data_IF_686361249066
#
_entry.id   IF_686361249066
#
_cell.length_a   1.000
_cell.length_b   1.000
_cell.length_c   1.000
_cell.angle_alpha   90.00
_cell.angle_beta   90.00
_cell.angle_gamma   90.00
#
_symmetry.space_group_name_H-M   'P 1'
#
loop_
_entity.id
_entity.type
_entity.pdbx_description
1 polymer ?
#
# COMPACT_ATOMS: atom_id res chain seq x y z
N UNK A 1 -9.78 13.10 21.94
CA UNK A 1 -9.31 13.47 22.98
C UNK A 1 -10.86 13.89 23.53
N UNK A 2 -11.18 13.36 24.73
CA UNK A 2 -12.81 13.88 25.38
C UNK A 2 -13.76 13.37 24.91
N UNK A 3 -14.72 14.26 24.73
CA UNK A 3 -16.16 14.22 24.23
C UNK A 3 -16.02 14.11 22.67
N UNK A 4 -14.99 14.55 21.97
CA UNK A 4 -14.95 14.66 20.46
C UNK A 4 -14.42 13.06 19.78
N UNK A 5 -14.22 11.91 20.92
CA UNK A 5 -13.75 10.57 20.61
C UNK A 5 -14.94 10.20 19.98
N UNK A 6 -16.18 10.34 20.55
CA UNK A 6 -17.51 10.02 19.82
C UNK A 6 -17.65 10.00 18.65
N UNK A 7 -17.22 11.19 18.05
CA UNK A 7 -17.11 11.16 16.73
C UNK A 7 -16.69 10.64 15.78
N UNK A 8 -15.78 10.07 16.34
CA UNK A 8 -14.49 8.36 15.41
C UNK A 8 -14.81 7.85 14.64
N UNK A 9 -16.11 7.36 14.73
CA UNK A 9 -16.95 6.34 14.48
C UNK A 9 -17.79 7.04 12.94
N UNK A 10 -18.01 7.96 13.39
CA UNK A 10 -18.57 8.75 12.13
C UNK A 10 -17.28 9.40 11.35
N UNK A 11 -16.45 9.81 11.53
CA UNK A 11 -15.04 10.14 10.20
C UNK A 11 -14.75 9.11 9.85
N UNK A 12 -14.39 8.07 10.31
CA UNK A 12 -13.98 6.68 10.01
C UNK A 12 -15.36 6.45 8.74
N UNK A 13 -16.45 6.65 8.56
CA UNK A 13 -17.15 6.35 7.32
C UNK A 13 -16.69 6.83 6.18
N UNK A 14 -16.37 8.53 6.03
CA UNK A 14 -15.91 9.40 5.32
C UNK A 14 -14.85 8.34 4.21
N UNK A 15 -14.97 9.02 3.13
CA UNK A 15 -13.89 8.83 2.01
C UNK A 15 -12.19 9.02 2.32
N UNK A 16 -11.54 8.49 1.95
CA UNK A 16 -10.55 8.77 1.96
C UNK A 16 -9.39 8.97 0.79
N UNK A 17 -8.85 10.18 1.33
CA UNK A 17 -7.61 10.34 -0.41
C UNK A 17 -5.97 10.18 0.05
N UNK A 18 -5.60 9.57 -1.07
CA UNK A 18 -3.97 9.46 -0.47
C UNK A 18 -3.43 9.28 -2.62
N UNK A 19 -2.00 10.04 -2.16
CA UNK A 19 -1.06 10.13 -3.17
C UNK A 19 0.04 8.42 -2.50
N UNK A 20 0.11 7.59 -3.58
CA UNK A 20 0.44 6.52 -3.39
C UNK A 20 1.86 5.93 -4.40
N UNK A 21 2.82 6.31 -4.01
CA UNK A 21 4.14 5.66 -5.27
C UNK A 21 4.12 4.06 -5.37
N UNK A 22 3.75 3.90 -6.50
CA UNK A 22 3.86 2.21 -6.62
C UNK A 22 4.90 2.38 -7.62
N UNK A 23 5.89 1.24 -7.08
CA UNK A 23 6.73 0.25 -8.27
C UNK A 23 6.03 -0.62 -9.19
N UNK A 24 6.63 -1.07 -9.81
CA UNK A 24 5.89 -2.20 -10.89
C UNK A 24 7.55 -2.57 -11.48
N UNK A 25 7.51 -4.06 -11.27
CA UNK A 25 8.13 -4.88 -11.57
C UNK A 25 8.76 -5.93 -10.61
N UNK A 26 7.99 -5.93 -9.17
CA UNK A 26 8.39 -6.70 -8.12
C UNK A 26 7.45 -6.43 -7.14
N UNK A 27 7.06 -8.10 -6.50
CA UNK A 27 6.47 -8.33 -5.44
C UNK A 27 6.75 -8.41 -4.05
N UNK A 28 6.18 -7.92 -2.96
CA UNK A 28 6.64 -8.32 -1.79
C UNK A 28 5.17 -9.10 -1.10
N UNK A 29 5.50 -9.91 0.03
CA UNK A 29 4.75 -10.21 0.60
C UNK A 29 3.70 -9.57 1.41
N UNK A 30 4.02 -8.99 1.91
CA UNK A 30 3.10 -8.00 1.83
C UNK A 30 2.40 -6.50 1.55
N UNK A 31 3.25 -6.88 0.03
CA UNK A 31 2.73 -5.47 -0.77
C UNK A 31 3.24 -3.92 -0.61
N UNK A 32 4.34 -4.17 0.61
CA UNK A 32 5.03 -2.56 0.43
C UNK A 32 6.36 -3.07 0.85
N UNK A 33 7.24 -2.53 1.28
CA UNK A 33 8.19 -2.29 1.35
C UNK A 33 8.84 -2.68 3.45
N UNK A 34 7.96 -3.26 3.70
CA UNK A 34 8.16 -4.10 5.29
C UNK A 34 8.90 -5.55 4.85
N UNK A 35 8.47 -5.83 3.44
CA UNK A 35 9.29 -7.19 3.42
C UNK A 35 10.26 -7.09 2.27
N UNK A 36 11.00 -8.21 2.47
CA UNK A 36 12.20 -8.41 0.79
C UNK A 36 10.91 -8.89 -0.38
N UNK A 37 11.68 -8.44 -1.53
CA UNK A 37 11.03 -8.67 -2.45
C UNK A 37 11.58 -10.75 -2.71
N UNK A 38 9.75 -10.74 -3.19
CA UNK A 38 9.62 -12.28 -3.06
C UNK A 38 9.76 -12.65 -4.39
N UNK A 39 8.93 -12.06 -5.58
CA UNK A 39 9.21 -12.02 -7.15
C UNK A 39 9.87 -10.97 -7.72
N UNK A 40 10.53 -11.13 -8.83
CA UNK A 40 10.42 -9.77 -9.42
C UNK A 40 9.87 -10.13 -11.21
N UNK A 41 9.54 -9.49 -12.17
CA UNK A 41 8.64 -9.49 -13.10
C UNK A 41 9.38 -8.52 -14.32
N UNK A 42 9.46 -8.74 -15.76
CA UNK A 42 9.49 -8.08 -16.74
C UNK A 42 8.71 -6.65 -16.68
N UNK A 43 9.20 -5.84 -16.91
CA UNK A 43 8.75 -4.28 -17.12
C UNK A 43 8.65 -3.73 -18.42
N UNK A 44 8.82 -4.72 -19.53
CA UNK A 44 8.96 -3.77 -21.12
C UNK A 44 7.81 -3.07 -21.30
N UNK A 45 6.49 -3.59 -20.61
CA UNK A 45 5.22 -3.51 -20.87
C UNK A 45 4.98 -2.06 -19.79
N UNK A 46 5.45 -1.65 -19.17
CA UNK A 46 5.58 -0.82 -17.94
C UNK A 46 5.72 0.54 -18.55
N UNK A 47 4.83 1.83 -18.90
CA UNK A 47 5.31 2.84 -19.49
C UNK A 47 4.34 3.69 -18.95
N UNK A 48 4.29 5.46 -18.80
CA UNK A 48 3.07 6.44 -18.33
C UNK A 48 2.10 6.09 -19.05
N UNK A 49 1.89 5.85 -20.64
CA UNK A 49 0.43 5.57 -21.15
C UNK A 49 0.16 4.50 -20.81
N UNK A 50 0.40 2.89 -20.49
CA UNK A 50 0.01 1.75 -19.77
C UNK A 50 -0.09 2.39 -18.84
N UNK A 51 0.24 2.60 -17.57
CA UNK A 51 -0.21 2.97 -16.62
C UNK A 51 -1.58 3.76 -16.21
N UNK A 52 -1.19 4.87 -17.31
CA UNK A 52 -2.96 6.36 -17.50
C UNK A 52 -3.86 5.06 -18.05
N UNK A 53 -3.41 4.45 -19.13
CA UNK A 53 -4.53 3.80 -19.63
C UNK A 53 -5.05 2.49 -18.58
N UNK A 54 -4.71 2.04 -17.89
CA UNK A 54 -5.35 1.24 -16.92
C UNK A 54 -6.79 1.78 -15.85
N UNK A 55 -5.83 2.82 -15.44
CA UNK A 55 -6.04 3.51 -14.03
C UNK A 55 -7.90 3.65 -14.36
N UNK A 56 -8.79 4.04 -15.48
CA UNK A 56 -10.19 3.80 -15.53
C UNK A 56 -10.91 2.67 -14.97
N UNK A 57 -10.33 1.58 -15.41
CA UNK A 57 -10.97 0.25 -15.11
C UNK A 57 -10.73 0.10 -13.57
N UNK A 58 -10.22 0.74 -12.71
CA UNK A 58 -10.50 0.86 -11.37
C UNK A 58 -11.19 1.83 -10.76
N UNK A 59 -12.12 2.85 -11.35
CA UNK A 59 -12.81 3.66 -11.02
C UNK A 59 -14.19 3.27 -10.99
N UNK A 60 -14.70 3.06 -9.36
CA UNK A 60 -16.83 3.04 -9.38
C UNK A 60 -16.17 1.62 -7.96
N UNK A 61 -17.22 0.64 -8.02
CA UNK A 61 -17.50 -0.15 -7.41
C UNK A 61 -16.77 -1.39 -7.67
N UNK A 62 -15.97 -2.09 -6.97
CA UNK A 62 -15.23 -3.36 -6.90
C UNK A 62 -15.35 -3.92 -6.04
N UNK A 63 -14.72 -5.45 -5.99
CA UNK A 63 -14.88 -6.66 -5.16
C UNK A 63 -12.52 -6.55 -4.94
N UNK A 64 -12.66 -6.37 -3.72
CA UNK A 64 -11.20 -6.30 -3.12
C UNK A 64 -10.58 -7.31 -2.26
N UNK A 65 -9.41 -8.46 -2.50
CA UNK A 65 -9.20 -8.85 -1.40
C UNK A 65 -8.10 -8.15 -1.09
N UNK A 66 -8.30 -8.49 0.45
CA UNK A 66 -7.31 -7.64 1.41
C UNK A 66 -6.12 -8.39 1.57
N UNK A 67 -4.94 -7.94 1.63
CA UNK A 67 -3.65 -8.21 1.83
C UNK A 67 -3.66 -9.31 2.86
N UNK A 68 -2.86 -10.81 3.07
CA UNK A 68 -2.92 -11.69 3.84
C UNK A 68 -1.88 -10.54 5.38
N UNK A 69 -1.35 -9.75 4.98
CA UNK A 69 -0.59 -8.58 6.13
C UNK A 69 -1.91 -7.52 6.78
N UNK A 70 -2.86 -8.31 6.79
CA UNK A 70 -3.92 -6.91 7.28
C UNK A 70 -5.15 -7.64 8.62
N UNK A 71 -5.49 -7.09 9.35
CA UNK A 71 -6.14 -7.16 10.29
C UNK A 71 -7.46 -8.10 10.18
N UNK A 72 -8.01 -8.43 8.75
CA UNK A 72 -8.97 -9.27 8.70
C UNK A 72 -8.67 -10.56 9.42
N UNK A 73 -9.74 -11.47 9.27
CA UNK A 73 -9.53 -12.62 9.86
C UNK A 73 -9.87 -13.96 9.27
N UNK A 74 -9.91 -14.73 9.32
CA UNK A 74 -9.93 -16.50 8.51
C UNK A 74 -10.49 -16.98 9.39
N UNK A 75 -12.04 -17.76 9.66
CA UNK A 75 -11.71 -18.67 10.27
C UNK A 75 -11.48 -18.57 12.23
N UNK A 76 -11.56 -16.97 12.47
CA UNK A 76 -11.52 -16.95 13.85
C UNK A 76 -9.80 -16.20 14.22
N UNK A 77 -8.79 -16.52 12.87
CA UNK A 77 -7.43 -16.51 13.14
C UNK A 77 -7.28 -14.95 12.01
N UNK A 78 -6.17 -14.19 12.72
CA UNK A 78 -6.31 -12.93 12.23
C UNK A 78 -5.16 -13.37 11.07
N UNK A 79 -5.67 -12.78 9.43
CA UNK A 79 -4.85 -12.94 8.78
C UNK A 79 -3.35 -12.76 9.00
N UNK A 80 -3.06 -11.45 9.06
CA UNK A 80 -1.63 -11.56 9.42
C UNK A 80 -0.66 -12.53 10.21
N UNK A 81 -1.57 -13.00 11.53
CA UNK A 81 -0.68 -13.86 12.00
C UNK A 81 -0.56 -15.23 11.08
N UNK A 82 -1.53 -15.81 10.50
CA UNK A 82 -1.09 -16.85 9.37
C UNK A 82 0.02 -16.48 8.26
N UNK A 83 0.04 -15.13 7.86
CA UNK A 83 1.18 -14.74 6.68
C UNK A 83 2.41 -14.10 7.49
N UNK A 84 2.57 -14.14 9.38
CA UNK A 84 3.62 -14.10 9.67
C UNK A 84 3.99 -15.54 9.90
N UNK A 85 3.40 -16.55 10.38
CA UNK A 85 3.94 -18.02 9.92
C UNK A 85 4.66 -18.61 8.79
N UNK A 86 3.38 -18.06 8.10
CA UNK A 86 4.33 -18.69 6.70
C UNK A 86 5.56 -17.64 6.25
N UNK A 87 5.51 -16.87 6.02
CA UNK A 87 6.99 -16.10 6.17
C UNK A 87 8.16 -16.33 6.83
N UNK A 88 7.89 -16.80 8.45
CA UNK A 88 9.14 -17.32 9.19
C UNK A 88 9.03 -19.02 8.81
N UNK A 89 8.66 -19.84 8.20
CA UNK A 89 8.38 -21.12 7.77
C UNK A 89 9.48 -21.12 6.50
N UNK A 90 8.99 -19.93 5.91
CA UNK A 90 9.93 -19.60 4.24
C UNK A 90 10.82 -19.65 4.63
N UNK A 91 11.00 -18.76 5.69
CA UNK A 91 12.86 -17.93 6.04
C UNK A 91 13.70 -18.97 6.27
N UNK A 92 12.84 -20.36 7.60
CA UNK A 92 13.91 -20.97 7.98
C UNK A 92 14.86 -21.91 7.33
N UNK A 93 15.02 -22.05 6.46
CA UNK A 93 16.36 -23.11 4.97
C UNK A 93 16.46 -21.05 4.64
N UNK A 94 17.87 -21.24 4.86
CA UNK A 94 18.76 -20.14 4.81
C UNK A 94 18.88 -20.05 3.39
N UNK A 95 18.66 -20.20 2.81
CA UNK A 95 18.61 -20.03 1.10
C UNK A 95 18.41 -18.66 0.45
N UNK A 96 19.60 -17.55 0.29
CA UNK A 96 19.57 -16.66 -0.37
C UNK A 96 18.67 -15.98 -1.68
N UNK A 97 17.38 -17.30 -2.27
CA UNK A 97 16.35 -17.32 -2.94
C UNK A 97 15.29 -17.32 -2.29
N UNK A 98 14.51 -16.18 -2.02
CA UNK A 98 13.32 -16.50 -1.29
C UNK A 98 11.86 -17.33 -2.44
N UNK A 99 12.60 -18.54 -2.00
CA UNK A 99 11.15 -19.58 -2.78
C UNK A 99 9.38 -19.03 -2.23
N UNK A 100 9.18 -18.23 -3.27
CA UNK A 100 8.02 -17.98 -3.50
C UNK A 100 6.95 -17.70 -2.37
N UNK A 101 6.44 -16.72 -1.51
CA UNK A 101 5.60 -16.56 -0.72
C UNK A 101 4.08 -16.74 -1.34
N UNK A 102 3.42 -17.72 -0.82
CA UNK A 102 2.13 -18.34 -1.37
C UNK A 102 1.07 -17.24 -1.09
N UNK A 103 0.75 -16.47 -1.99
CA UNK A 103 -0.41 -15.29 -2.32
C UNK A 103 -1.66 -16.22 -2.73
N UNK A 104 -2.17 -17.24 -2.17
CA UNK A 104 -2.99 -17.62 -2.74
C UNK A 104 -3.86 -17.68 -2.06
N UNK A 105 -3.03 -18.08 -0.13
CA UNK A 105 -3.84 -17.97 1.02
C UNK A 105 -4.81 -16.05 1.12
N UNK A 106 -4.73 -15.73 0.37
CA UNK A 106 -5.30 -14.37 0.43
C UNK A 106 -6.58 -14.54 -0.10
N UNK A 107 -6.58 -15.45 -0.99
CA UNK A 107 -7.83 -15.73 -1.78
C UNK A 107 -8.78 -16.19 -0.71
N UNK A 108 -8.52 -16.97 0.31
CA UNK A 108 -9.33 -17.53 0.86
C UNK A 108 -10.28 -16.18 2.32
N UNK A 109 -9.41 -15.29 1.99
CA UNK A 109 -10.35 -14.03 2.78
C UNK A 109 -11.27 -13.38 1.76
N UNK A 110 -12.39 -13.14 2.82
CA UNK A 110 -13.30 -12.44 2.17
C UNK A 110 -13.24 -11.12 1.70
N UNK A 111 -13.53 -11.47 0.04
CA UNK A 111 -13.77 -10.18 -0.04
C UNK A 111 -14.66 -8.85 -0.32
N UNK A 112 -14.55 -7.81 0.05
CA UNK A 112 -14.84 -6.71 0.27
C UNK A 112 -15.03 -5.84 -0.77
N UNK A 113 -16.24 -5.25 -1.20
CA UNK A 113 -16.70 -4.10 -1.61
C UNK A 113 -16.57 -2.96 -1.57
N UNK A 114 -15.44 -2.73 -2.36
CA UNK A 114 -14.73 -1.34 -2.73
C UNK A 114 -15.35 0.24 -3.58
N UNK A 115 -15.65 1.42 -2.95
CA UNK A 115 -15.42 2.24 -4.27
C UNK A 115 -14.31 2.93 -4.58
N UNK A 116 -13.92 3.29 -5.42
CA UNK A 116 -12.44 4.37 -5.69
C UNK A 116 -13.71 5.66 -6.73
N UNK A 117 -13.49 6.46 -6.40
CA UNK A 117 -14.18 7.78 -6.66
C UNK A 117 -13.32 8.32 -7.71
N UNK A 118 -12.36 8.45 -7.33
CA UNK A 118 -11.32 9.29 -8.77
C UNK A 118 -9.64 8.78 -8.73
N UNK A 119 -8.98 8.34 -9.38
CA UNK A 119 -7.80 8.33 -9.64
C UNK A 119 -6.44 9.14 -10.80
N UNK A 120 -5.75 9.19 -10.57
CA UNK A 120 -5.03 10.36 -11.49
C UNK A 120 -3.37 10.32 -11.30
N UNK A 121 -2.98 9.49 -12.19
CA UNK A 121 -1.51 9.51 -12.55
C UNK A 121 -0.85 10.79 -12.62
N UNK A 122 0.03 11.39 -11.26
CA UNK A 122 0.59 12.52 -10.89
C UNK A 122 1.98 12.50 -11.20
N UNK A 123 2.77 11.31 -11.40
CA UNK A 123 3.97 11.26 -12.01
C UNK A 123 4.64 10.17 -12.36
N UNK A 124 5.21 10.08 -13.32
CA UNK A 124 6.02 8.79 -13.47
C UNK A 124 7.53 8.79 -13.85
N UNK A 125 8.17 7.52 -13.25
CA UNK A 125 9.57 7.79 -13.64
C UNK A 125 9.96 6.04 -13.65
N UNK A 126 10.70 5.93 -14.98
CA UNK A 126 10.61 5.08 -15.55
C UNK A 126 11.75 3.63 -15.08
N UNK A 127 13.10 4.43 -14.54
CA UNK A 127 14.12 3.90 -13.56
C UNK A 127 13.63 3.93 -12.20
N UNK A 128 13.00 4.37 -11.94
CA UNK A 128 12.48 4.22 -10.11
C UNK A 128 12.71 6.12 -9.41
N UNK A 129 12.34 6.10 -8.43
CA UNK A 129 12.87 7.43 -7.88
C UNK A 129 13.55 7.28 -6.70
N UNK A 130 14.32 7.63 -6.39
CA UNK A 130 15.15 7.89 -4.55
C UNK A 130 14.12 8.04 -4.08
N UNK A 131 13.25 7.24 -3.04
CA UNK A 131 12.55 7.22 -2.30
C UNK A 131 13.12 8.86 -1.57
N UNK A 132 12.21 9.98 -1.53
CA UNK A 132 12.72 10.93 -0.80
C UNK A 132 12.12 10.61 0.37
N UNK A 133 12.71 10.31 1.24
CA UNK A 133 12.37 9.63 2.69
C UNK A 133 12.62 11.42 3.24
N UNK A 134 11.40 12.05 3.64
CA UNK A 134 10.90 13.29 4.08
C UNK A 134 11.12 12.66 5.47
N UNK A 135 12.47 13.26 5.64
CA UNK A 135 12.75 12.98 7.46
C UNK A 135 12.36 14.46 8.04
N UNK A 136 10.94 14.08 8.61
CA UNK A 136 10.12 15.04 9.39
C UNK A 136 10.70 15.21 10.92
N UNK A 137 12.35 14.77 11.05
CA UNK A 137 12.39 14.63 12.36
C UNK A 137 12.39 13.98 13.06
N UNK A 138 11.30 12.71 12.66
CA UNK A 138 10.59 11.07 13.44
C UNK A 138 11.20 10.42 13.45
N UNK A 139 12.36 10.39 14.68
CA UNK A 139 13.00 9.07 14.76
C UNK A 139 12.30 7.51 14.05
N UNK A 140 12.40 7.09 13.03
CA UNK A 140 12.03 5.74 12.98
C UNK A 140 11.37 4.90 13.46
N UNK A 141 10.68 4.14 13.42
CA UNK A 141 10.45 3.13 14.83
C UNK A 141 11.72 1.96 14.49
N UNK A 142 12.27 1.55 15.37
CA UNK A 142 13.35 0.81 15.60
C UNK A 142 12.67 -0.66 14.82
N UNK A 143 11.45 -1.41 15.25
CA UNK A 143 10.85 -2.25 14.95
C UNK A 143 10.07 -2.52 13.56
N UNK A 144 10.37 -1.24 12.58
CA UNK A 144 9.72 -1.24 11.63
C UNK A 144 11.23 -1.47 10.44
N UNK A 145 10.92 -2.38 9.38
CA UNK A 145 12.45 -2.55 8.88
C UNK A 145 11.42 -2.17 7.32
N UNK A 146 12.30 -1.06 6.86
CA UNK A 146 11.67 -0.43 5.28
C UNK A 146 13.28 -1.07 4.55
N UNK A 147 12.98 -2.01 3.34
CA UNK A 147 13.36 -2.80 2.69
C UNK A 147 13.85 -1.83 1.79
N UNK A 148 15.13 -1.50 1.13
CA UNK A 148 15.68 -0.49 -0.02
C UNK A 148 15.83 -1.26 -1.39
N UNK A 149 15.11 -0.83 -2.25
CA UNK A 149 14.49 -1.32 -3.53
C UNK A 149 15.38 -0.80 -5.05
N UNK A 150 16.24 0.47 -4.34
CA UNK A 150 16.81 1.45 -5.04
C UNK A 150 17.56 0.86 -6.44
N UNK A 151 17.97 -0.27 -6.19
CA UNK A 151 19.37 -0.77 -6.51
C UNK A 151 18.19 -1.43 -7.62
N UNK A 152 17.47 -1.44 -7.47
CA UNK A 152 16.18 -2.17 -8.95
C UNK A 152 15.76 -1.96 -10.18
N UNK A 153 15.84 -0.42 -9.79
CA UNK A 153 15.58 0.70 -10.66
C UNK A 153 14.32 0.34 -11.72
N UNK A 154 13.31 -0.01 -10.58
CA UNK A 154 12.19 -0.40 -10.87
C UNK A 154 11.05 1.17 -11.23
N UNK A 155 10.30 0.58 -11.98
CA UNK A 155 9.51 2.13 -13.13
C UNK A 155 8.45 2.10 -11.46
N UNK A 156 8.59 3.77 -11.07
CA UNK A 156 7.61 4.17 -9.79
C UNK A 156 6.18 4.66 -10.58
N UNK A 157 5.25 4.82 -10.40
CA UNK A 157 4.06 5.68 -10.62
C UNK A 157 3.65 6.60 -9.43
N UNK A 158 3.08 7.68 -9.28
CA UNK A 158 2.96 8.03 -7.88
C UNK A 158 1.39 8.41 -8.38
N UNK A 159 0.09 8.34 -7.92
CA UNK A 159 -1.11 7.70 -8.14
C UNK A 159 -1.47 8.33 -7.00
N UNK A 160 -2.66 9.53 -7.09
CA UNK A 160 -3.54 10.23 -6.19
C UNK A 160 -4.96 9.34 -6.66
N UNK A 161 -5.29 8.40 -5.28
CA UNK A 161 -6.95 8.01 -4.93
C UNK A 161 -7.79 8.30 -4.05
N UNK A 162 -8.63 8.54 -4.67
CA UNK A 162 -10.01 8.73 -3.94
C UNK A 162 -10.94 7.97 -3.63
N UNK A 163 -11.21 6.83 -2.44
CA UNK A 163 -11.87 6.03 -2.11
C UNK A 163 -12.34 5.79 -0.89
N UNK A 164 -13.39 4.97 -0.65
CA UNK A 164 -14.26 4.69 0.36
C UNK A 164 -13.44 4.22 1.37
N UNK A 165 -14.03 3.83 2.86
CA UNK A 165 -13.58 3.54 3.59
C UNK A 165 -12.94 1.95 3.26
N UNK A 166 -11.62 1.23 3.95
CA UNK A 166 -11.79 -0.06 4.29
C UNK A 166 -10.58 -0.24 2.55
N UNK A 167 -10.78 0.45 1.53
CA UNK A 167 -9.91 0.50 0.64
C UNK A 167 -8.67 -0.02 1.29
N UNK A 168 -8.09 -1.30 0.26
CA UNK A 168 -6.15 -1.30 0.97
C UNK A 168 -5.65 -0.70 0.12
N UNK A 169 -4.84 0.46 -0.05
CA UNK A 169 -4.08 0.68 -1.13
C UNK A 169 -3.14 -0.54 -1.50
N UNK A 170 -1.99 -1.20 -0.63
CA UNK A 170 -1.71 -2.21 -0.84
C UNK A 170 -2.11 -3.40 -2.09
N UNK A 171 -3.31 -3.71 -2.10
CA UNK A 171 -4.07 -4.56 -2.64
C UNK A 171 -4.09 -4.33 -4.07
N UNK A 172 -4.68 -2.33 -4.02
CA UNK A 172 -4.54 -1.64 -5.41
C UNK A 172 -3.32 -1.61 -5.95
N UNK A 173 -2.04 -1.45 -5.43
CA UNK A 173 -0.77 -2.07 -5.95
C UNK A 173 -0.84 -3.35 -6.50
N UNK A 174 -0.93 -3.75 -5.87
CA UNK A 174 -1.15 -5.57 -6.51
C UNK A 174 -2.10 -5.59 -7.72
N UNK A 175 -2.98 -5.28 -7.70
CA UNK A 175 -4.17 -5.62 -8.50
C UNK A 175 -4.16 -4.04 -9.42
N UNK A 176 -3.20 -3.42 -9.73
CA UNK A 176 -2.67 -2.40 -10.85
C UNK A 176 -1.53 -3.16 -11.46
N UNK A 177 -0.67 -4.06 -10.55
CA UNK A 177 0.82 -4.59 -11.49
C UNK A 177 0.26 -5.81 -12.13
N UNK A 178 -0.66 -6.71 -11.70
CA UNK A 178 -1.52 -7.81 -11.90
C UNK A 178 -2.66 -7.27 -13.37
N UNK A 179 -2.79 -5.99 -13.81
CA UNK A 179 -3.70 -5.35 -14.94
C UNK A 179 -2.70 -5.19 -15.85
N UNK A 180 -1.18 -4.67 -15.69
CA UNK A 180 -0.20 -4.54 -16.54
C UNK A 180 0.35 -5.93 -16.75
N UNK A 181 0.05 -6.89 -16.39
CA UNK A 181 0.60 -8.12 -16.43
C UNK A 181 2.35 -8.36 -15.78
N UNK A 182 2.16 -7.72 -14.89
CA UNK A 182 3.71 -8.02 -14.13
C UNK A 182 3.40 -7.44 -12.37
N UNK A 183 4.52 -7.82 -11.66
CA UNK A 183 3.82 -7.55 -10.23
C UNK A 183 3.99 -6.02 -9.76
N UNK A 184 3.53 -5.80 -8.77
CA UNK A 184 3.84 -4.47 -8.32
C UNK A 184 3.87 -4.49 -6.52
N UNK A 185 4.43 -3.10 -6.01
CA UNK A 185 4.33 -2.97 -4.74
C UNK A 185 3.62 -1.87 -4.29
N UNK A 186 3.60 -1.22 -2.80
CA UNK A 186 3.07 0.22 -2.50
C UNK A 186 5.04 0.19 -2.22
N UNK A 187 5.23 1.31 -2.79
CA UNK A 187 6.54 1.73 -2.36
C UNK A 187 6.43 3.31 -1.39
N UNK A 188 5.72 4.40 -1.35
CA UNK A 188 4.82 5.05 -0.67
C UNK A 188 3.86 4.89 -0.43
N UNK A 189 3.50 6.49 0.76
CA UNK A 189 1.79 5.96 0.57
C UNK A 189 1.74 7.65 1.75
N UNK A 190 1.09 8.27 0.54
CA UNK A 190 0.60 9.57 2.37
C UNK A 190 -0.71 10.02 1.95
N UNK A 191 -1.67 9.75 3.16
CA UNK A 191 -3.34 10.12 3.34
C UNK A 191 -3.14 11.43 2.75
N UNK A 192 -3.96 12.15 2.25
CA UNK A 192 -3.88 13.70 1.75
C UNK A 192 -5.21 14.25 2.49
N UNK A 193 -5.82 13.57 2.33
CA UNK A 193 -7.51 13.63 2.84
C UNK A 193 -8.43 12.43 3.74
N UNK A 194 -9.09 13.17 4.62
CA UNK A 194 -9.71 12.17 5.16
C UNK A 194 -11.31 12.95 5.76
N UNK A 195 -12.09 12.38 5.10
CA UNK A 195 -13.46 13.28 4.65
C UNK A 195 -13.30 14.81 4.49
N UNK A 196 -13.56 15.11 5.81
CA UNK A 196 -13.84 17.03 5.24
C UNK A 196 -12.30 17.48 5.53
N UNK A 197 -11.25 16.87 6.46
CA UNK A 197 -9.96 16.87 6.92
C UNK A 197 -8.86 16.57 5.57
N UNK A 198 -8.42 17.95 5.35
CA UNK A 198 -6.91 17.47 4.90
C UNK A 198 -5.64 18.14 5.73
N UNK A 199 -4.22 17.11 5.05
CA UNK A 199 -3.82 16.86 6.16
C UNK A 199 -2.62 18.20 5.80
N UNK A 200 -2.77 19.05 4.72
CA UNK A 200 -2.87 20.58 5.56
C UNK A 200 -3.05 21.44 6.16
N UNK A 201 -4.05 20.79 6.68
CA UNK A 201 -4.87 21.25 7.92
C UNK A 201 -4.53 20.99 8.92
N UNK A 202 -3.55 20.20 9.25
CA UNK A 202 -2.88 19.29 10.02
C UNK A 202 -1.94 19.85 10.89
N UNK A 203 -1.59 19.69 12.44
CA UNK A 203 -0.68 20.07 13.00
C UNK A 203 0.26 19.38 13.58
N UNK A 204 1.33 19.48 13.16
CA UNK A 204 2.41 18.02 13.51
C UNK A 204 2.17 18.15 15.29
N UNK A 205 2.99 17.33 15.47
CA UNK A 205 3.17 17.36 17.13
C UNK A 205 3.58 18.33 18.03
N UNK A 206 4.73 19.05 16.66
CA UNK A 206 5.34 19.68 17.84
C UNK A 206 4.12 21.23 17.62
N UNK A 207 3.73 21.55 16.45
CA UNK A 207 3.19 22.46 17.09
C UNK A 207 1.78 22.24 18.30
N UNK A 208 1.47 21.35 18.54
CA UNK A 208 0.21 20.84 19.40
C UNK A 208 1.30 21.28 21.14
N UNK A 209 1.83 20.38 21.00
CA UNK A 209 3.05 21.05 22.16
C UNK A 209 3.50 22.54 22.39
N UNK A 210 3.66 23.26 21.43
CA UNK A 210 3.82 24.69 21.55
C UNK A 210 2.67 25.24 22.03
N UNK A 211 1.49 24.63 22.04
CA UNK A 211 -0.11 25.45 22.58
C UNK A 211 -0.36 24.65 24.13
N UNK A 212 0.39 23.53 24.28
CA UNK A 212 -0.18 23.33 25.73
C UNK A 212 1.00 24.05 26.71
#
# INVERSE_FOLDING_TARGET
IGKATKLAEALQKEGKEYVAGISFGATTPSYDLEKAIDQEYPTDGVSEESVRGILPKFLGGQEQIAPLFSAKSVDGVRAYELARKQYREAHKEKTDVMTGFDHTVAETLNKQVINISEMELLSYFPDGKEAEVQNDGLRPNPRISVVDTSALHLPLAEIRVACSKGTYIRALARDLGEALGTGAHLNSLKRTGSGGFAVEDSLSINDIIGVL
#
